data_IF_917448717138
#
_entry.id   IF_917448717138
#
_cell.length_a   1.000
_cell.length_b   1.000
_cell.length_c   1.000
_cell.angle_alpha   90.00
_cell.angle_beta   90.00
_cell.angle_gamma   90.00
#
_symmetry.space_group_name_H-M   'P 1'
#
loop_
_entity.id
_entity.type
_entity.pdbx_description
1 polymer ?
#
# COMPACT_ATOMS: atom_id res chain seq x y z
N UNK A 1 3.53 0.82 27.09
CA UNK A 1 2.92 1.80 25.68
C UNK A 1 4.10 1.61 24.69
N UNK A 2 3.40 1.42 23.33
CA UNK A 2 4.33 1.50 22.21
C UNK A 2 4.18 2.70 21.58
N UNK A 3 5.53 3.40 20.71
CA UNK A 3 5.09 4.00 19.97
C UNK A 3 6.14 4.54 19.47
N UNK A 4 6.33 5.65 18.29
CA UNK A 4 6.97 6.05 17.63
C UNK A 4 8.07 7.46 17.93
N UNK A 5 9.49 7.43 18.17
CA UNK A 5 9.69 8.46 18.42
C UNK A 5 9.59 9.99 17.34
N UNK A 6 9.45 10.85 17.58
CA UNK A 6 9.07 12.40 17.07
C UNK A 6 9.00 12.38 15.58
N UNK A 7 10.93 11.71 15.10
CA UNK A 7 11.58 11.86 13.65
C UNK A 7 11.32 10.60 13.05
N UNK A 8 10.25 9.77 13.61
CA UNK A 8 9.80 8.51 12.98
C UNK A 8 10.89 7.21 12.65
N UNK A 9 11.96 7.67 13.25
CA UNK A 9 13.31 6.39 13.07
C UNK A 9 12.95 5.45 13.66
N UNK A 10 12.63 5.38 14.87
CA UNK A 10 12.38 4.26 15.58
C UNK A 10 11.42 4.17 16.49
N UNK A 11 11.10 3.06 16.99
CA UNK A 11 10.04 2.21 17.67
C UNK A 11 9.82 1.57 18.98
N UNK A 12 9.23 2.24 20.13
CA UNK A 12 9.33 1.59 21.05
C UNK A 12 8.38 0.37 20.94
N UNK A 13 9.08 -0.71 21.28
CA UNK A 13 8.17 -2.11 21.31
C UNK A 13 7.73 -2.29 22.90
N UNK A 14 8.03 -1.59 24.03
CA UNK A 14 7.54 -1.79 24.91
C UNK A 14 8.68 -2.27 25.85
N UNK A 15 10.10 -2.52 25.51
CA UNK A 15 11.24 -2.88 26.43
C UNK A 15 12.72 -2.32 25.44
N UNK A 16 12.32 -1.96 23.93
CA UNK A 16 13.47 -1.69 23.55
C UNK A 16 13.22 -0.63 22.25
N UNK A 17 13.97 0.53 21.80
CA UNK A 17 14.20 1.21 20.90
C UNK A 17 14.49 0.37 19.31
N UNK A 18 13.65 -0.12 18.37
CA UNK A 18 14.00 -0.88 17.31
C UNK A 18 13.90 0.58 16.12
N UNK A 19 15.01 0.52 15.20
CA UNK A 19 14.77 1.19 14.00
C UNK A 19 13.74 0.71 13.30
N UNK A 20 12.96 1.52 12.82
CA UNK A 20 11.86 1.59 11.78
C UNK A 20 11.52 0.73 10.34
N UNK A 21 12.79 0.66 10.01
CA UNK A 21 12.89 -0.35 9.18
C UNK A 21 12.97 -1.94 9.09
N UNK A 22 13.42 -2.12 10.59
CA UNK A 22 13.57 -2.97 11.29
C UNK A 22 11.91 -3.93 12.00
N UNK A 23 11.30 -2.60 11.99
CA UNK A 23 9.66 -3.38 12.65
C UNK A 23 9.08 -4.81 11.66
N UNK A 24 8.82 -5.69 11.60
CA UNK A 24 8.09 -6.51 11.23
C UNK A 24 6.65 -6.71 11.85
N UNK A 25 5.93 -6.15 11.25
CA UNK A 25 4.56 -6.70 11.87
C UNK A 25 4.04 -7.96 12.25
N UNK A 26 3.43 -7.89 13.00
CA UNK A 26 2.78 -9.48 13.46
C UNK A 26 1.82 -9.48 12.18
N UNK A 27 1.01 -10.87 12.10
CA UNK A 27 0.08 -11.39 11.19
C UNK A 27 -1.14 -11.02 11.77
N UNK A 28 -1.94 -9.90 10.99
CA UNK A 28 -2.80 -9.48 11.19
C UNK A 28 -4.47 -10.51 11.54
N UNK A 29 -5.30 -10.39 11.71
CA UNK A 29 -6.73 -10.94 11.95
C UNK A 29 -6.91 -11.30 10.95
N UNK A 30 -7.60 -12.16 10.32
CA UNK A 30 -8.39 -12.50 8.98
C UNK A 30 -9.45 -11.54 9.00
N UNK A 31 -9.56 -10.90 7.59
CA UNK A 31 -10.36 -9.74 8.21
C UNK A 31 -11.81 -10.67 7.59
N UNK A 32 -13.21 -9.83 7.30
CA UNK A 32 -14.27 -10.72 6.40
C UNK A 32 -13.72 -11.35 5.03
N UNK A 33 -13.56 -10.56 4.67
CA UNK A 33 -13.15 -11.12 3.14
C UNK A 33 -12.17 -12.33 2.96
N UNK A 34 -11.26 -12.32 3.92
CA UNK A 34 -10.79 -13.80 4.40
C UNK A 34 -11.31 -15.27 4.42
N UNK A 35 -12.15 -14.65 5.38
CA UNK A 35 -12.87 -15.49 6.04
C UNK A 35 -13.76 -16.42 4.96
N UNK A 36 -14.71 -15.13 3.70
CA UNK A 36 -15.44 -15.71 3.13
C UNK A 36 -14.81 -16.66 2.08
N UNK A 37 -13.62 -16.82 1.66
CA UNK A 37 -12.93 -17.39 0.85
C UNK A 37 -12.84 -17.13 -0.60
N UNK A 38 -13.26 -15.42 -0.48
CA UNK A 38 -13.19 -14.84 -1.87
C UNK A 38 -11.84 -14.81 -2.53
N UNK A 39 -10.95 -14.53 -1.29
CA UNK A 39 -9.30 -14.36 -1.65
C UNK A 39 -8.34 -15.56 -2.74
N UNK A 40 -9.17 -16.87 -1.99
CA UNK A 40 -8.79 -17.92 -2.57
C UNK A 40 -9.37 -18.09 -4.35
N UNK A 41 -10.52 -17.89 -4.31
CA UNK A 41 -11.10 -18.12 -5.66
C UNK A 41 -10.65 -17.20 -6.33
N UNK A 42 -10.19 -15.81 -6.08
CA UNK A 42 -9.06 -14.83 -6.98
C UNK A 42 -7.68 -15.42 -6.89
N UNK A 43 -7.02 -16.25 -6.62
CA UNK A 43 -5.70 -16.84 -6.94
C UNK A 43 -6.00 -17.71 -8.05
N UNK A 44 -7.30 -18.64 -7.17
CA UNK A 44 -7.50 -19.53 -8.63
C UNK A 44 -7.54 -19.14 -10.01
N UNK A 45 -8.82 -17.77 -9.92
CA UNK A 45 -8.88 -17.87 -11.28
C UNK A 45 -7.88 -17.36 -12.21
N UNK A 46 -7.03 -15.97 -11.08
CA UNK A 46 -6.09 -15.47 -11.69
C UNK A 46 -4.50 -16.49 -11.93
N UNK A 47 -4.57 -17.77 -11.30
CA UNK A 47 -3.41 -18.98 -11.74
C UNK A 47 -4.11 -19.29 -13.24
N UNK A 48 -5.45 -19.54 -13.07
CA UNK A 48 -5.69 -19.98 -14.66
C UNK A 48 -5.49 -19.35 -16.04
N UNK A 49 -5.77 -17.40 -15.05
CA UNK A 49 -5.97 -17.01 -16.97
C UNK A 49 -4.24 -16.74 -16.88
N UNK A 50 -3.37 -16.75 -16.12
CA UNK A 50 -1.71 -16.79 -16.68
C UNK A 50 -1.61 -17.81 -16.84
N UNK A 51 -2.05 -19.07 -16.78
CA UNK A 51 -1.59 -20.52 -17.26
C UNK A 51 -1.96 -20.26 -19.31
N UNK A 52 -3.23 -19.78 -19.14
CA UNK A 52 -3.83 -19.76 -20.48
C UNK A 52 -3.27 -18.79 -21.47
N UNK A 53 -3.02 -17.46 -21.01
CA UNK A 53 -1.92 -16.67 -21.49
C UNK A 53 -0.45 -17.05 -22.05
N UNK A 54 -0.06 -18.14 -21.15
CA UNK A 54 1.54 -18.27 -21.41
C UNK A 54 1.57 -19.97 -22.76
N UNK A 55 0.13 -20.54 -22.54
CA UNK A 55 -0.27 -21.61 -23.30
C UNK A 55 -0.29 -21.50 -24.72
N UNK A 56 -1.16 -20.91 -24.85
CA UNK A 56 -1.94 -19.59 -26.39
C UNK A 56 -0.82 -19.13 -26.72
N UNK A 57 0.71 -19.11 -26.66
CA UNK A 57 1.48 -18.84 -27.27
C UNK A 57 1.67 -17.09 -27.80
N UNK A 58 1.11 -16.18 -27.06
CA UNK A 58 0.90 -14.61 -27.30
C UNK A 58 2.37 -14.26 -26.66
N UNK A 59 3.49 -15.21 -26.75
CA UNK A 59 5.37 -14.70 -26.60
C UNK A 59 5.44 -13.83 -27.65
N UNK A 60 4.74 -13.40 -28.13
CA UNK A 60 4.50 -11.92 -29.47
C UNK A 60 4.67 -10.83 -28.34
N UNK A 61 5.68 -10.75 -27.35
CA UNK A 61 6.14 -9.22 -26.82
C UNK A 61 5.25 -8.52 -27.21
N UNK A 62 3.86 -8.26 -26.73
CA UNK A 62 2.71 -7.71 -26.17
C UNK A 62 3.64 -6.94 -24.96
N UNK A 63 3.99 -5.54 -24.91
CA UNK A 63 4.78 -5.03 -23.25
C UNK A 63 3.85 -5.96 -22.44
N UNK A 64 4.03 -6.04 -20.97
CA UNK A 64 3.00 -6.08 -19.72
C UNK A 64 2.37 -5.09 -19.82
N UNK A 65 2.62 -3.48 -20.15
CA UNK A 65 1.64 -2.77 -19.87
C UNK A 65 0.44 -2.88 -20.83
N UNK A 66 0.39 -3.28 -21.73
CA UNK A 66 -1.08 -3.39 -22.62
C UNK A 66 -2.01 -4.29 -21.88
N UNK A 67 -1.34 -5.13 -20.75
CA UNK A 67 -2.31 -6.21 -20.49
C UNK A 67 -3.14 -5.00 -19.50
N UNK A 68 -4.07 -4.70 -19.90
CA UNK A 68 -5.66 -4.30 -19.28
C UNK A 68 -5.69 -5.40 -18.21
N UNK A 69 -6.22 -5.04 -17.21
CA UNK A 69 -7.07 -6.69 -16.60
C UNK A 69 -8.17 -6.69 -17.34
N UNK A 70 -8.49 -8.01 -17.39
CA UNK A 70 -9.76 -8.36 -18.28
C UNK A 70 -11.04 -8.02 -17.46
N UNK A 71 -12.00 -7.58 -17.82
CA UNK A 71 -13.04 -7.26 -17.55
C UNK A 71 -13.68 -7.66 -16.69
N UNK A 72 -13.39 -9.57 -16.64
CA UNK A 72 -13.71 -10.66 -15.43
C UNK A 72 -12.82 -9.95 -13.81
N UNK A 73 -11.51 -9.73 -14.12
CA UNK A 73 -10.43 -9.40 -12.84
C UNK A 73 -10.85 -7.95 -12.70
N UNK A 74 -11.88 -6.86 -13.30
CA UNK A 74 -11.93 -5.77 -12.57
C UNK A 74 -12.52 -6.11 -11.19
N UNK A 75 -13.66 -6.38 -11.35
CA UNK A 75 -14.43 -6.75 -10.00
C UNK A 75 -13.58 -7.23 -8.33
N UNK A 76 -12.85 -8.51 -8.68
CA UNK A 76 -11.76 -8.60 -7.83
C UNK A 76 -10.96 -7.63 -8.06
N UNK A 77 -10.39 -7.26 -8.59
CA UNK A 77 -8.94 -6.47 -7.95
C UNK A 77 -9.62 -4.98 -7.70
N UNK A 78 -10.71 -4.72 -7.88
CA UNK A 78 -11.31 -3.63 -6.39
C UNK A 78 -11.40 -4.53 -4.95
N UNK A 79 -12.24 -5.48 -5.13
CA UNK A 79 -11.87 -6.20 -4.11
C UNK A 79 -10.78 -6.45 -3.36
N UNK A 80 -10.10 -7.00 -4.03
CA UNK A 80 -8.53 -6.96 -2.96
C UNK A 80 -8.10 -5.83 -3.00
N UNK A 81 -8.52 -4.92 -3.69
CA UNK A 81 -7.61 -3.20 -3.04
C UNK A 81 -8.42 -2.66 -1.62
N UNK A 82 -9.88 -3.12 -1.95
CA UNK A 82 -10.25 -2.85 -0.65
C UNK A 82 -9.84 -3.66 0.65
N UNK A 83 -9.70 -4.86 0.29
CA UNK A 83 -9.05 -5.83 1.39
C UNK A 83 -7.76 -5.31 1.85
N UNK A 84 -6.94 -4.81 1.17
CA UNK A 84 -5.48 -4.74 1.23
C UNK A 84 -5.60 -3.65 2.13
N UNK A 85 -6.33 -2.44 2.07
CA UNK A 85 -6.57 -1.12 2.29
C UNK A 85 -7.15 -1.28 3.79
N UNK A 86 -8.00 -2.89 4.44
CA UNK A 86 -8.65 -2.79 5.67
C UNK A 86 -7.09 -3.40 6.54
N UNK A 87 -6.50 -4.53 5.83
CA UNK A 87 -5.16 -5.00 6.62
C UNK A 87 -4.24 -3.37 6.35
N UNK A 88 -4.06 -2.79 5.95
CA UNK A 88 -3.42 -1.47 5.93
C UNK A 88 -3.92 -0.63 7.51
N UNK A 89 -5.25 -0.41 7.48
CA UNK A 89 -5.56 0.22 8.46
C UNK A 89 -5.60 -0.39 9.72
N UNK A 90 -5.50 -1.98 9.69
CA UNK A 90 -5.45 -2.30 10.73
C UNK A 90 -4.30 -2.35 11.08
N UNK A 91 -3.12 -2.24 10.48
CA UNK A 91 -1.96 -1.80 10.70
C UNK A 91 -1.69 -0.91 10.92
N UNK A 92 -2.09 0.52 10.93
CA UNK A 92 -2.06 1.32 11.16
C UNK A 92 -2.46 1.19 12.24
N UNK A 93 -3.17 1.33 12.87
CA UNK A 93 -3.91 1.46 14.52
C UNK A 93 -3.35 0.51 15.39
N UNK A 94 -2.80 -0.75 15.09
CA UNK A 94 -1.99 -1.42 15.56
C UNK A 94 -0.43 -0.49 16.47
N UNK A 95 0.18 -0.13 15.34
CA UNK A 95 1.48 0.65 15.44
C UNK A 95 1.14 2.25 15.99
N UNK A 96 -0.36 2.73 15.82
CA UNK A 96 -0.30 4.27 16.34
C UNK A 96 -1.47 4.27 17.40
N UNK A 97 -2.33 3.20 17.58
CA UNK A 97 -3.06 3.25 18.42
C UNK A 97 -4.42 3.37 17.36
N UNK A 98 -5.97 3.12 18.96
CA UNK A 98 -7.00 3.68 18.02
C UNK A 98 -7.14 4.96 17.56
N UNK A 99 -6.79 6.08 18.87
CA UNK A 99 -6.91 7.34 18.51
C UNK A 99 -6.34 7.95 17.19
N UNK A 100 -5.35 7.55 16.33
CA UNK A 100 -5.08 7.63 15.33
C UNK A 100 -5.30 7.01 14.52
N UNK A 101 -7.05 7.03 13.96
CA UNK A 101 -7.08 6.36 12.60
C UNK A 101 -6.54 7.04 11.14
N UNK A 102 -6.75 5.90 10.42
CA UNK A 102 -6.43 6.14 8.86
C UNK A 102 -7.11 7.01 8.25
N UNK A 103 -6.78 8.24 8.10
CA UNK A 103 -7.78 9.58 7.00
C UNK A 103 -7.54 8.91 5.97
N UNK A 104 -6.66 8.25 4.80
CA UNK A 104 -6.89 7.77 3.47
C UNK A 104 -5.22 6.75 3.31
N UNK A 105 -5.59 5.69 2.36
CA UNK A 105 -4.55 5.02 2.13
C UNK A 105 -4.63 4.49 0.83
N UNK A 106 -3.54 4.26 0.14
CA UNK A 106 -3.41 3.12 -1.56
C UNK A 106 -2.38 2.60 -1.07
N UNK A 107 -2.43 1.74 -2.08
CA UNK A 107 -1.69 0.10 -2.34
C UNK A 107 -1.64 -0.04 -3.61
N UNK A 108 -0.35 -0.68 -3.71
CA UNK A 108 0.44 -0.85 -5.30
C UNK A 108 -0.54 -2.19 -5.10
N UNK A 109 -1.48 -2.28 -6.05
CA UNK A 109 -2.17 -3.47 -6.19
C UNK A 109 -1.23 -4.21 -7.75
N UNK A 110 -0.11 -4.95 -7.46
CA UNK A 110 0.74 -5.31 -8.28
C UNK A 110 -0.05 -7.13 -8.41
N UNK A 111 0.26 -7.05 -9.48
CA UNK A 111 0.36 -8.48 -9.96
C UNK A 111 0.60 -9.71 -9.66
N UNK A 112 0.06 -10.54 -8.60
CA UNK A 112 -0.51 -11.47 -7.47
C UNK A 112 0.11 -12.64 -7.77
N UNK A 113 1.91 -12.68 -8.39
CA UNK A 113 2.26 -13.53 -8.97
C UNK A 113 4.16 -13.19 -9.23
N UNK A 114 3.96 -12.19 -9.13
CA UNK A 114 5.10 -11.63 -10.15
C UNK A 114 6.66 -11.57 -8.45
N UNK A 115 6.90 -12.10 -8.43
CA UNK A 115 8.32 -12.43 -7.54
C UNK A 115 9.32 -11.15 -7.05
N UNK A 116 8.92 -9.76 -8.26
CA UNK A 116 9.80 -9.27 -8.57
C UNK A 116 8.84 -7.97 -7.59
N UNK A 117 7.79 -7.65 -7.57
CA UNK A 117 7.29 -6.10 -6.97
C UNK A 117 6.94 -6.80 -5.61
N UNK A 118 7.44 -6.44 -5.09
CA UNK A 118 7.22 -6.38 -3.18
C UNK A 118 6.01 -4.86 -3.28
N UNK A 119 4.61 -5.27 -2.60
CA UNK A 119 4.07 -4.58 -2.83
C UNK A 119 4.46 -3.00 -2.03
N UNK A 120 3.76 -1.83 -2.31
CA UNK A 120 3.93 -1.05 -1.00
C UNK A 120 2.42 -0.42 -0.82
N UNK A 121 2.39 -0.14 -0.23
CA UNK A 121 0.58 1.32 1.04
C UNK A 121 1.42 2.25 1.55
N UNK A 122 1.08 3.13 1.24
CA UNK A 122 0.51 4.46 2.52
C UNK A 122 -0.75 4.89 2.87
N UNK A 123 -0.29 5.03 4.26
CA UNK A 123 -1.29 5.51 5.43
C UNK A 123 -1.23 6.88 5.35
N UNK A 124 -1.85 7.44 5.55
CA UNK A 124 -2.11 9.26 6.12
C UNK A 124 -2.99 9.23 7.19
N UNK A 125 -2.33 9.71 8.66
CA UNK A 125 -3.37 9.95 9.64
C UNK A 125 -3.37 11.52 9.69
N UNK A 126 -4.01 11.76 11.28
CA UNK A 126 -3.72 13.46 10.92
C UNK A 126 -2.36 13.52 11.72
N UNK A 127 -1.61 13.10 12.26
CA UNK A 127 -0.17 13.49 12.87
C UNK A 127 0.71 12.70 12.31
N UNK A 128 0.74 11.40 11.52
CA UNK A 128 1.47 10.83 10.63
C UNK A 128 1.53 10.26 8.96
N UNK A 129 2.31 9.91 7.97
CA UNK A 129 2.35 9.20 7.49
C UNK A 129 2.89 7.80 7.43
N UNK A 130 2.62 6.84 7.58
CA UNK A 130 3.31 5.83 7.10
C UNK A 130 3.34 4.98 5.98
N UNK A 131 4.21 4.18 5.36
CA UNK A 131 4.43 3.23 4.01
C UNK A 131 5.23 2.30 4.85
N UNK A 132 4.05 1.13 4.01
CA UNK A 132 4.06 0.00 4.42
C UNK A 132 4.83 -0.86 2.92
N UNK A 133 5.50 -1.98 3.30
CA UNK A 133 5.61 -2.84 2.26
C UNK A 133 5.08 -4.41 2.56
N UNK A 134 4.36 -4.17 1.76
CA UNK A 134 3.22 -5.32 1.41
C UNK A 134 3.56 -6.68 0.96
N UNK A 135 3.16 -7.98 1.36
CA UNK A 135 3.71 -9.04 1.01
C UNK A 135 2.36 -8.97 -0.10
N UNK A 136 3.10 -9.85 -1.44
CA UNK A 136 2.29 -10.05 -3.13
C UNK A 136 1.58 -10.95 -2.80
N UNK A 137 1.92 -11.72 -1.69
CA UNK A 137 1.11 -13.37 -1.58
C UNK A 137 0.03 -12.95 -0.95
N UNK A 138 -0.33 -12.26 0.12
CA UNK A 138 -1.45 -12.10 1.61
C UNK A 138 -1.89 -10.93 1.57
N UNK A 139 -0.85 -9.88 0.87
CA UNK A 139 -1.45 -8.99 0.31
C UNK A 139 -1.41 -8.15 2.18
N UNK A 140 -0.68 -8.49 3.33
CA UNK A 140 -0.51 -8.30 4.26
C UNK A 140 0.91 -7.05 4.61
N UNK A 141 0.56 -6.12 5.38
CA UNK A 141 2.27 -5.43 5.79
C UNK A 141 2.87 -5.92 6.27
N UNK A 142 4.19 -6.12 6.41
CA UNK A 142 5.47 -7.09 6.54
C UNK A 142 5.98 -6.31 7.46
N UNK A 143 6.52 -4.71 6.55
CA UNK A 143 7.10 -3.93 7.57
C UNK A 143 7.26 -2.63 7.17
N UNK A 144 7.51 -1.81 7.75
CA UNK A 144 7.33 -0.64 8.27
C UNK A 144 9.16 0.14 7.31
N UNK A 145 8.50 0.78 6.45
CA UNK A 145 10.12 1.60 5.36
C UNK A 145 10.14 2.49 5.68
N UNK A 146 9.00 3.52 5.87
CA UNK A 146 8.69 5.22 6.68
C UNK A 146 8.01 5.19 7.68
N UNK A 147 8.17 6.24 8.79
CA UNK A 147 7.16 6.85 9.53
C UNK A 147 8.07 8.33 9.18
N UNK A 148 6.56 9.30 9.59
CA UNK A 148 7.00 10.42 9.55
C UNK A 148 6.02 11.57 9.93
N UNK A 149 6.53 12.72 10.51
CA UNK A 149 5.08 13.94 10.54
C UNK A 149 4.80 13.83 8.72
N UNK A 150 3.59 14.40 8.17
CA UNK A 150 3.31 14.95 7.23
C UNK A 150 3.85 16.22 7.00
N UNK A 151 4.81 16.93 7.87
CA UNK A 151 5.67 18.02 7.35
C UNK A 151 7.01 18.07 6.76
N UNK A 152 7.13 16.28 7.55
CA UNK A 152 8.75 16.14 7.16
C UNK A 152 8.59 14.44 6.00
N UNK A 153 7.53 14.68 5.57
CA UNK A 153 6.93 13.91 4.31
C UNK A 153 6.54 14.45 3.60
N UNK A 154 7.19 14.66 2.08
CA UNK A 154 6.29 15.07 0.56
C UNK A 154 5.75 14.30 -0.33
N UNK A 155 4.74 13.96 -0.78
CA UNK A 155 3.50 13.00 -1.37
C UNK A 155 3.23 13.76 -2.29
N UNK A 156 3.80 13.55 -4.18
CA UNK A 156 3.76 13.73 -5.19
C UNK A 156 2.20 12.71 -5.78
N UNK A 157 1.83 13.20 -6.32
CA UNK A 157 1.48 12.32 -7.49
C UNK A 157 2.24 12.25 -9.14
N UNK A 158 2.31 11.45 -9.77
CA UNK A 158 3.04 10.76 -10.89
C UNK A 158 2.85 10.35 -11.96
N UNK A 159 2.44 10.51 -12.93
CA UNK A 159 2.36 9.25 -14.16
C UNK A 159 3.45 9.24 -14.69
N UNK A 160 3.58 7.59 -14.75
CA UNK A 160 4.68 6.90 -15.39
C UNK A 160 4.52 6.83 -16.68
N UNK A 161 5.71 7.25 -16.98
CA UNK A 161 5.85 7.05 -18.63
C UNK A 161 4.78 6.85 -19.88
N UNK A 162 4.34 8.14 -20.39
CA UNK A 162 3.65 8.59 -20.70
C UNK A 162 2.28 9.31 -20.65
N UNK A 163 2.16 9.54 -19.20
CA UNK A 163 1.58 10.80 -18.97
C UNK A 163 -0.10 9.89 -18.16
N UNK A 164 -0.34 9.11 -18.82
CA UNK A 164 -2.01 8.54 -18.46
C UNK A 164 -2.31 6.99 -18.18
N UNK A 165 -0.85 6.14 -18.52
CA UNK A 165 -1.04 4.53 -18.14
C UNK A 165 -0.85 4.19 -16.84
N UNK A 166 0.04 4.60 -15.88
CA UNK A 166 0.12 4.16 -14.79
C UNK A 166 -0.03 4.98 -13.80
N UNK A 167 -1.08 5.32 -12.98
CA UNK A 167 -0.57 6.32 -11.62
C UNK A 167 0.28 6.30 -10.94
N UNK A 168 0.50 7.05 -10.01
CA UNK A 168 1.82 6.77 -8.67
C UNK A 168 1.82 7.85 -8.21
N UNK A 169 2.06 7.46 -7.06
CA UNK A 169 2.18 8.32 -5.46
C UNK A 169 3.97 7.84 -5.53
N UNK A 170 4.26 9.22 -5.27
CA UNK A 170 5.65 9.44 -4.83
C UNK A 170 5.80 10.08 -3.31
N UNK A 171 6.75 8.79 -2.81
CA UNK A 171 6.51 9.48 -1.01
C UNK A 171 7.80 9.49 -1.30
N UNK A 172 8.48 10.85 -0.33
CA UNK A 172 9.73 11.10 -0.09
C UNK A 172 9.80 11.48 1.24
N UNK A 173 10.79 11.10 2.04
CA UNK A 173 10.99 11.05 3.37
C UNK A 173 12.48 10.78 4.45
N UNK A 174 12.70 11.01 5.27
CA UNK A 174 13.98 10.44 5.95
C UNK A 174 14.75 9.55 5.15
N UNK A 175 14.01 8.21 5.37
CA UNK A 175 14.74 7.31 5.03
C UNK A 175 15.05 6.88 3.19
N UNK A 176 14.41 7.94 2.13
CA UNK A 176 14.85 7.62 1.21
C UNK A 176 13.15 8.25 0.33
N UNK A 177 13.23 7.42 -0.92
CA UNK A 177 11.60 7.88 -1.76
C UNK A 177 11.22 6.38 -2.03
N UNK A 178 10.36 6.49 -2.17
CA UNK A 178 9.03 5.62 -2.56
C UNK A 178 8.17 5.97 -3.43
N UNK A 179 8.02 4.63 -4.72
CA UNK A 179 6.98 4.93 -5.80
C UNK A 179 6.05 4.09 -5.96
N UNK A 180 4.87 4.28 -5.72
CA UNK A 180 3.17 3.55 -4.54
C UNK A 180 2.47 3.44 -6.63
N UNK A 181 2.63 2.62 -7.25
CA UNK A 181 2.09 2.42 -8.26
C UNK A 181 1.10 1.41 -8.40
N UNK A 182 -0.14 2.34 -9.21
CA UNK A 182 -1.20 1.14 -9.15
C UNK A 182 -1.55 1.16 -10.82
N UNK A 183 -3.07 0.47 -10.68
CA UNK A 183 -3.77 0.07 -12.37
C UNK A 183 -4.53 0.97 -12.04
N UNK A 184 -4.59 1.45 -14.03
CA UNK A 184 -5.59 2.94 -14.33
C UNK A 184 -6.90 2.52 -13.97
N UNK A 185 -7.42 3.70 -13.50
CA UNK A 185 -8.86 3.40 -13.58
C UNK A 185 -9.06 2.70 -11.46
N UNK A 186 -8.26 2.25 -10.72
CA UNK A 186 -8.18 1.64 -9.73
C UNK A 186 -7.57 2.28 -8.54
N UNK A 187 -6.39 2.70 -9.22
CA UNK A 187 -5.47 3.77 -8.12
C UNK A 187 -6.09 4.86 -8.33
N UNK A 188 -6.16 5.38 -6.74
CA UNK A 188 -6.54 7.04 -6.41
C UNK A 188 -5.98 8.06 -5.84
N UNK A 189 -4.72 8.45 -6.46
CA UNK A 189 -3.84 9.23 -5.61
C UNK A 189 -4.45 10.50 -4.42
N UNK A 190 -5.36 10.80 -5.13
CA UNK A 190 -6.33 11.77 -4.82
C UNK A 190 -6.75 11.58 -3.04
N UNK A 191 -7.17 11.06 -2.40
CA UNK A 191 -7.62 11.06 -0.98
C UNK A 191 -6.56 11.35 -0.29
N UNK A 192 -5.47 10.69 -0.94
CA UNK A 192 -4.40 10.36 -0.40
C UNK A 192 -3.36 12.08 -0.11
N UNK A 193 -3.37 12.36 -1.45
CA UNK A 193 -3.28 13.79 -1.17
C UNK A 193 -3.67 15.01 -0.74
N UNK A 194 -4.97 14.95 -0.66
CA UNK A 194 -5.45 15.73 0.27
C UNK A 194 -5.49 15.51 1.73
N UNK A 195 -5.58 14.06 2.08
CA UNK A 195 -5.84 13.82 3.64
C UNK A 195 -4.13 14.52 4.10
N UNK A 196 -3.11 14.10 3.46
CA UNK A 196 -1.98 14.88 3.86
C UNK A 196 -1.69 15.87 3.76
N UNK A 197 -2.11 17.04 2.90
CA UNK A 197 -2.32 18.57 2.55
C UNK A 197 -2.98 19.08 3.93
N UNK A 198 -3.92 18.29 4.20
CA UNK A 198 -4.91 18.46 5.41
C UNK A 198 -4.44 18.33 6.43
N UNK A 199 -3.57 17.37 6.82
CA UNK A 199 -2.87 17.06 8.01
C UNK A 199 -1.37 17.78 8.19
N UNK A 200 -0.75 18.49 7.02
CA UNK A 200 0.02 19.59 6.91
C UNK A 200 -0.45 21.00 7.55
N UNK A 201 -1.63 20.81 7.03
CA UNK A 201 -1.97 22.58 7.36
C UNK A 201 -2.58 21.98 9.02
N UNK A 202 -3.14 21.23 9.83
CA UNK A 202 -3.69 21.20 10.47
C UNK A 202 -2.29 20.96 11.85
N UNK A 203 -1.12 20.18 11.52
CA UNK A 203 0.25 20.63 12.15
C UNK A 203 0.72 21.95 12.41
N UNK A 204 0.55 22.59 11.01
CA UNK A 204 0.51 24.77 11.13
C UNK A 204 -0.08 24.87 12.05
N UNK A 205 -1.54 24.76 13.09
CA UNK A 205 -1.98 25.37 13.37
C UNK A 205 -1.63 25.31 15.33
N UNK A 206 -0.57 24.19 15.72
CA UNK A 206 -1.01 23.95 17.08
C UNK A 206 0.70 24.75 17.24
N UNK A 207 1.62 25.12 17.07
CA UNK A 207 2.23 25.86 17.04
C UNK A 207 2.41 27.29 17.65
#
# INVERSE_FOLDING_TARGET
>A
MSGFSDDGRWWWDGTTWVATPQVVLPQLPPTEFEQSGQLNKMRDRRSKGRWLFWTFGLGFGLPAFLQSPSPDILPYARDYRLWTLEQVALATTYLLGPDEPMLAGETSIYDVGDSWTRGLAVAVTAARVVVFRIDSVDGQPRWIVLVGRPTDVNIEARSAVFGFLWPALKVSGWNGQWTIRGQPGMFKPEPVLDAWRQAVKGTGRTA
#
